data_IF_781172991270
#
_entry.id   IF_781172991270
#
_cell.length_a   1.000
_cell.length_b   1.000
_cell.length_c   1.000
_cell.angle_alpha   90.00
_cell.angle_beta   90.00
_cell.angle_gamma   90.00
#
_symmetry.space_group_name_H-M   'P 1'
#
loop_
_entity.id
_entity.type
_entity.pdbx_description
1 polymer ?
#
# COMPACT_ATOMS: atom_id res chain seq x y z
N UNK A 1 -11.25 -1.46 21.11
CA UNK A 1 -11.17 -1.49 20.42
C UNK A 1 -9.58 -1.26 19.86
N UNK A 2 -8.99 -2.02 18.65
CA UNK A 2 -7.67 -2.29 18.76
C UNK A 2 -7.66 -0.76 17.52
N UNK A 3 -7.06 0.21 17.61
CA UNK A 3 -6.73 1.59 17.19
C UNK A 3 -5.70 1.37 16.56
N UNK A 4 -6.00 0.91 14.82
CA UNK A 4 -4.86 1.21 13.80
C UNK A 4 -3.80 2.58 13.76
N UNK A 5 -2.92 2.39 13.90
CA UNK A 5 -1.62 3.53 14.48
C UNK A 5 -1.02 3.79 12.87
N UNK A 6 -0.81 3.09 12.45
CA UNK A 6 -0.14 2.66 10.97
C UNK A 6 -0.93 1.86 10.08
N UNK A 7 -1.11 2.57 9.03
CA UNK A 7 -1.47 2.08 7.56
C UNK A 7 -0.78 1.64 6.61
N UNK A 8 -0.61 0.74 6.32
CA UNK A 8 0.08 -0.02 5.39
C UNK A 8 -0.97 0.38 3.64
N UNK A 9 -0.66 0.98 3.03
CA UNK A 9 -1.10 1.37 1.78
C UNK A 9 -0.14 0.93 0.53
N UNK A 10 -0.37 -0.51 0.14
CA UNK A 10 0.87 -1.45 -0.40
C UNK A 10 -0.08 -2.01 -1.79
N UNK A 11 0.54 -2.01 -2.75
CA UNK A 11 0.60 -2.54 -4.57
C UNK A 11 -0.02 -3.90 -3.64
N UNK A 12 -0.96 -4.90 -3.73
CA UNK A 12 -1.75 -6.10 -3.13
C UNK A 12 -2.06 -6.77 -4.83
N UNK A 13 -1.30 -6.67 -5.70
CA UNK A 13 -1.73 -7.23 -7.03
C UNK A 13 -0.76 -8.28 -7.59
N UNK A 14 -1.56 -9.27 -7.18
CA UNK A 14 -0.57 -10.72 -7.38
C UNK A 14 -0.67 -10.63 -9.03
N UNK A 15 -0.81 -9.79 -9.81
CA UNK A 15 -0.45 -9.71 -11.55
C UNK A 15 1.25 -9.30 -11.52
N UNK A 16 2.32 -9.63 -10.81
CA UNK A 16 3.37 -9.52 -10.81
C UNK A 16 3.99 -10.00 -9.24
N UNK A 17 5.15 -10.74 -9.51
CA UNK A 17 5.96 -10.71 -8.44
C UNK A 17 6.03 -9.86 -7.51
N UNK A 18 6.32 -8.82 -7.87
CA UNK A 18 6.62 -7.38 -6.97
C UNK A 18 5.57 -7.31 -5.98
N UNK A 19 3.85 -7.02 -6.68
CA UNK A 19 3.07 -6.76 -6.92
C UNK A 19 2.42 -7.79 -5.22
N UNK A 20 3.19 -9.05 -6.07
CA UNK A 20 2.58 -10.21 -4.65
C UNK A 20 3.50 -9.79 -3.74
N UNK A 21 4.66 -9.53 -3.38
CA UNK A 21 6.03 -9.72 -2.35
C UNK A 21 5.27 -8.15 -1.83
N UNK A 22 4.79 -7.31 -2.49
CA UNK A 22 4.26 -6.18 -1.38
C UNK A 22 2.95 -6.20 -0.26
N UNK A 23 2.49 -7.45 -0.84
CA UNK A 23 1.61 -8.05 -0.04
C UNK A 23 1.78 -9.04 0.73
N UNK A 24 2.63 -10.08 0.30
CA UNK A 24 2.66 -10.96 1.76
C UNK A 24 3.59 -10.07 2.82
N UNK A 25 4.49 -9.04 2.51
CA UNK A 25 5.25 -8.19 3.18
C UNK A 25 4.12 -7.69 4.12
N UNK A 26 3.22 -7.35 3.93
CA UNK A 26 2.09 -6.53 4.36
C UNK A 26 1.57 -7.06 5.38
N UNK A 27 0.97 -8.61 5.15
CA UNK A 27 0.21 -9.00 6.01
C UNK A 27 0.78 -10.04 6.88
N UNK A 28 2.41 -10.26 6.63
CA UNK A 28 3.37 -10.56 7.79
C UNK A 28 3.07 -9.52 8.83
N UNK A 29 3.80 -7.98 8.59
CA UNK A 29 3.48 -7.63 9.47
C UNK A 29 2.01 -7.43 9.95
N UNK A 30 0.85 -6.81 9.61
CA UNK A 30 -0.15 -6.88 10.64
C UNK A 30 -0.10 -8.40 11.00
N UNK A 31 0.23 -9.40 11.02
CA UNK A 31 0.18 -10.50 11.89
C UNK A 31 0.95 -10.49 13.11
N UNK A 32 2.29 -9.82 12.66
CA UNK A 32 3.46 -9.58 14.45
C UNK A 32 2.83 -8.67 14.88
N UNK A 33 2.42 -7.30 14.27
CA UNK A 33 1.99 -5.84 15.09
C UNK A 33 0.09 -5.42 15.21
N UNK A 34 -0.02 -5.52 16.52
CA UNK A 34 -1.66 -5.22 16.44
C UNK A 34 -2.10 -3.90 15.98
N UNK A 35 -1.04 -2.95 16.29
CA UNK A 35 -1.64 -1.55 15.45
C UNK A 35 -1.37 -1.02 14.33
N UNK A 36 -1.08 -1.92 13.43
CA UNK A 36 -0.95 -2.10 11.65
C UNK A 36 -1.84 -2.47 11.40
N UNK A 37 -2.48 -2.03 9.81
CA UNK A 37 -3.32 -2.18 9.79
C UNK A 37 -2.97 -1.84 8.17
N UNK A 38 -3.59 -2.74 7.09
CA UNK A 38 -3.35 -2.89 5.22
C UNK A 38 -4.62 -1.46 5.03
N UNK A 39 -4.60 -0.52 4.34
CA UNK A 39 -5.19 0.02 3.59
C UNK A 39 -6.25 -0.52 2.36
N UNK A 40 -7.17 -0.49 2.30
CA UNK A 40 -8.08 -1.38 0.66
C UNK A 40 -7.50 -0.26 -0.19
N UNK A 41 -6.55 -0.34 -0.90
CA UNK A 41 -5.87 0.13 -2.36
C UNK A 41 -7.77 0.11 -3.47
N UNK A 42 -8.59 -0.54 -3.30
CA UNK A 42 -9.13 -0.85 -4.13
C UNK A 42 -10.45 0.24 -3.78
N UNK A 43 -10.84 0.37 -2.22
CA UNK A 43 -11.94 0.65 -1.62
C UNK A 43 -11.03 2.68 -2.19
N UNK A 44 -9.97 2.52 -1.94
CA UNK A 44 -9.04 4.31 -2.17
C UNK A 44 -9.37 4.34 -3.36
N UNK A 45 -9.18 3.34 -4.39
CA UNK A 45 -9.11 3.81 -6.01
C UNK A 45 -10.65 4.08 -6.40
N UNK A 46 -11.48 3.85 -5.70
CA UNK A 46 -13.11 4.28 -6.03
C UNK A 46 -13.26 4.95 -5.05
N UNK A 47 -12.92 5.71 -4.51
CA UNK A 47 -13.28 7.03 -3.29
C UNK A 47 -14.43 6.41 -2.21
N UNK A 48 -14.40 5.60 -2.16
CA UNK A 48 -15.15 5.06 -0.65
C UNK A 48 -15.07 5.81 0.14
N UNK A 49 -16.19 6.29 0.59
CA UNK A 49 -16.14 7.64 1.04
C UNK A 49 -15.29 7.38 3.19
N UNK A 50 -16.31 6.13 3.85
CA UNK A 50 -15.75 5.45 4.90
C UNK A 50 -14.09 5.26 4.54
N UNK A 51 -13.69 4.32 3.66
CA UNK A 51 -12.18 4.44 3.60
C UNK A 51 -11.26 5.49 3.58
N UNK A 52 -11.64 6.32 2.71
CA UNK A 52 -11.10 7.85 2.62
C UNK A 52 -10.91 8.82 3.67
N UNK A 53 -11.95 8.47 4.57
CA UNK A 53 -11.99 9.14 6.23
C UNK A 53 -10.87 8.46 6.94
N UNK A 54 -11.03 7.34 7.14
CA UNK A 54 -10.15 6.34 7.79
C UNK A 54 -8.91 6.61 7.51
N UNK A 55 -8.70 6.46 6.06
CA UNK A 55 -7.39 6.77 5.62
C UNK A 55 -6.62 8.30 6.15
N UNK A 56 -7.73 8.98 6.28
CA UNK A 56 -7.40 10.59 6.21
C UNK A 56 -6.74 10.65 7.93
N UNK A 57 -7.39 9.58 8.95
CA UNK A 57 -7.39 9.90 10.25
C UNK A 57 -6.13 9.52 11.08
N UNK A 58 -5.62 7.84 9.88
CA UNK A 58 -4.62 7.39 10.48
C UNK A 58 -3.73 8.05 10.58
N UNK A 59 -2.82 8.00 11.71
CA UNK A 59 -1.34 8.92 12.03
C UNK A 59 -0.44 8.63 11.47
N UNK A 60 -0.15 7.56 10.86
CA UNK A 60 1.38 7.02 10.16
C UNK A 60 0.73 6.11 8.77
N UNK A 61 1.10 6.61 7.52
CA UNK A 61 0.94 5.61 6.54
C UNK A 61 2.20 5.53 5.52
N UNK A 62 2.01 4.20 5.62
CA UNK A 62 2.95 3.95 4.60
C UNK A 62 2.98 3.31 3.27
N UNK A 63 3.30 3.86 2.23
CA UNK A 63 2.90 3.85 0.72
C UNK A 63 4.57 2.57 0.39
N UNK A 64 3.57 1.50 -0.04
CA UNK A 64 4.61 0.53 -0.93
C UNK A 64 4.08 -0.25 -2.59
N UNK A 65 4.98 0.69 -2.89
CA UNK A 65 5.15 0.02 -4.21
C UNK A 65 5.40 -0.91 -5.26
N UNK A 66 5.03 -1.67 -5.79
CA UNK A 66 6.28 -2.84 -6.33
C UNK A 66 6.74 -2.82 -7.73
N UNK A 67 6.32 -1.35 -8.30
CA UNK A 67 6.75 -1.19 -9.90
C UNK A 67 6.81 0.28 -9.73
N UNK A 68 7.50 0.34 -11.05
CA UNK A 68 7.30 1.58 -11.71
C UNK A 68 6.43 2.79 -11.75
N UNK A 69 4.96 1.67 -12.12
CA UNK A 69 3.76 2.16 -11.94
C UNK A 69 3.28 3.18 -10.89
N UNK A 70 4.11 2.95 -9.57
CA UNK A 70 3.40 3.46 -8.10
C UNK A 70 2.03 3.61 -8.21
N UNK A 71 1.28 2.29 -8.29
CA UNK A 71 -0.35 2.76 -7.71
C UNK A 71 -0.83 3.05 -7.05
N UNK A 72 0.05 2.68 -5.67
CA UNK A 72 -0.49 2.95 -4.53
C UNK A 72 -0.17 4.61 -3.83
N UNK A 73 0.84 4.84 -4.34
CA UNK A 73 1.78 6.62 -4.21
C UNK A 73 0.68 7.26 -5.08
N UNK A 74 0.33 7.06 -6.36
CA UNK A 74 -0.65 8.06 -7.20
C UNK A 74 -2.19 7.72 -6.43
N UNK A 75 -2.69 6.87 -5.72
CA UNK A 75 -3.61 6.92 -5.03
C UNK A 75 -3.89 7.64 -4.08
N UNK A 76 -2.75 7.73 -2.95
CA UNK A 76 -2.78 8.63 -1.74
C UNK A 76 -2.58 10.06 -1.99
N UNK A 77 -1.56 10.22 -3.72
CA UNK A 77 -1.47 11.82 -3.73
C UNK A 77 -2.83 12.10 -4.11
N UNK A 78 -3.30 11.32 -5.40
CA UNK A 78 -4.80 11.91 -6.13
C UNK A 78 -6.05 12.17 -4.45
N UNK A 79 -5.98 11.73 -3.38
CA UNK A 79 -6.78 11.71 -2.32
C UNK A 79 -6.18 12.48 -1.13
N UNK A 80 -5.19 13.24 -1.38
CA UNK A 80 -4.28 14.04 -0.71
C UNK A 80 -4.16 13.57 0.77
N UNK A 81 -3.63 12.48 0.87
CA UNK A 81 -3.38 11.31 1.74
C UNK A 81 -2.05 11.84 2.29
N UNK A 82 -1.50 12.07 3.66
CA UNK A 82 -0.22 12.24 4.25
C UNK A 82 -0.11 11.09 4.41
N UNK A 83 1.68 10.65 4.09
CA UNK A 83 2.41 9.42 4.38
C UNK A 83 3.60 10.02 4.36
N UNK A 84 4.16 8.99 6.21
CA UNK A 84 5.79 9.83 6.38
C UNK A 84 6.66 8.67 5.40
N UNK A 85 6.33 7.89 4.44
CA UNK A 85 7.33 7.34 3.86
C UNK A 85 6.37 6.58 2.86
N UNK A 86 7.36 6.39 1.55
CA UNK A 86 6.67 5.18 0.23
C UNK A 86 8.09 4.72 -0.47
N UNK A 87 8.10 3.67 -0.24
CA UNK A 87 8.92 2.08 -0.65
C UNK A 87 8.63 1.45 -2.18
N UNK A 88 8.95 1.82 -3.20
CA UNK A 88 9.08 1.05 -4.42
C UNK A 88 9.86 -0.08 -4.70
N UNK A 89 9.86 -1.40 -4.52
CA UNK A 89 10.49 -2.16 -4.66
C UNK A 89 11.53 -2.08 -5.71
N UNK A 90 10.94 -2.02 -6.83
CA UNK A 90 11.43 -1.55 -8.01
C UNK A 90 12.83 -0.79 -8.58
N UNK A 91 12.42 0.23 -8.03
CA UNK A 91 13.47 1.83 -7.87
C UNK A 91 14.39 1.59 -6.75
N UNK A 92 13.93 0.93 -5.38
CA UNK A 92 14.70 1.78 -4.37
C UNK A 92 15.43 0.09 -3.63
N UNK A 93 14.79 -0.94 -4.27
CA UNK A 93 15.70 -2.23 -3.72
C UNK A 93 15.95 -3.16 -5.12
N UNK A 94 15.72 -2.71 -5.96
CA UNK A 94 16.14 -3.23 -7.19
C UNK A 94 15.58 -4.34 -7.74
N UNK A 95 14.13 -4.64 -7.31
CA UNK A 95 13.61 -6.13 -7.57
C UNK A 95 12.97 -5.92 -8.66
N UNK A 96 13.73 -6.72 -10.01
CA UNK A 96 12.61 -6.81 -11.37
C UNK A 96 11.48 -7.35 -11.02
N UNK A 97 10.61 -6.60 -11.37
CA UNK A 97 9.24 -7.15 -11.79
C UNK A 97 9.38 -7.77 -13.31
N UNK A 98 8.49 -9.54 -12.77
CA UNK A 98 8.40 -10.58 -13.80
C UNK A 98 6.77 -10.70 -13.22
N UNK A 99 5.72 -11.14 -14.67
CA UNK A 99 4.78 -11.41 -14.63
C UNK A 99 4.03 -11.20 -15.87
N UNK A 100 2.70 -11.99 -15.86
CA UNK A 100 2.00 -11.49 -17.28
C UNK A 100 1.42 -10.24 -17.51
N UNK A 101 1.46 -9.06 -16.64
CA UNK A 101 1.51 -7.75 -16.78
C UNK A 101 2.73 -6.42 -16.70
N UNK A 102 3.59 -7.43 -17.23
CA UNK A 102 4.90 -6.28 -17.10
C UNK A 102 5.01 -6.22 -18.74
N UNK A 103 4.39 -4.46 -18.62
CA UNK A 103 5.25 -3.91 -19.90
C UNK A 103 5.46 -3.05 -19.73
#
# INVERSE_FOLDING_TARGET
MIMIKIGLLACNSRASNTGELTGAAATEIVREYNDVGILSLPALANGVARQVAMAKEISHIIVIDGCKNSCAKKIADRLGLKYDACLNLGEDLGIRKIGHFST
#
